data_IF_146080708536
#
_entry.id   IF_146080708536
#
_cell.length_a   1.000
_cell.length_b   1.000
_cell.length_c   1.000
_cell.angle_alpha   90.00
_cell.angle_beta   90.00
_cell.angle_gamma   90.00
#
_symmetry.space_group_name_H-M   'P 1'
#
loop_
_entity.id
_entity.type
_entity.pdbx_description
1 polymer ?
#
# COMPACT_ATOMS: atom_id res chain seq x y z
N UNK A 1 54.63 -45.00 -31.08
CA UNK A 1 54.71 -44.67 -32.63
C UNK A 1 53.73 -44.58 -32.91
N UNK A 2 53.86 -43.20 -34.22
CA UNK A 2 52.51 -42.41 -34.64
C UNK A 2 51.22 -43.30 -35.36
N UNK A 3 50.38 -42.86 -35.49
CA UNK A 3 49.28 -42.09 -36.62
C UNK A 3 47.86 -42.15 -35.79
N UNK A 4 46.85 -41.07 -36.19
CA UNK A 4 47.04 -40.41 -36.86
C UNK A 4 45.24 -39.84 -37.24
N UNK A 5 44.44 -38.95 -36.96
CA UNK A 5 43.09 -38.64 -37.81
C UNK A 5 43.07 -36.85 -38.29
N UNK A 6 43.13 -36.37 -39.61
CA UNK A 6 43.05 -35.32 -40.11
C UNK A 6 41.82 -34.38 -39.53
N UNK A 7 42.23 -32.73 -39.55
CA UNK A 7 40.93 -32.03 -39.00
C UNK A 7 41.18 -31.55 -40.53
N UNK A 8 39.69 -31.69 -41.47
CA UNK A 8 39.77 -30.63 -42.81
C UNK A 8 39.03 -29.94 -42.35
N UNK A 9 39.09 -29.00 -42.64
CA UNK A 9 38.42 -27.58 -42.96
C UNK A 9 37.22 -27.64 -44.33
N UNK A 10 36.26 -26.92 -43.88
CA UNK A 10 35.18 -26.86 -44.95
C UNK A 10 34.60 -25.18 -44.76
N UNK A 11 34.79 -24.69 -45.63
CA UNK A 11 34.16 -23.04 -45.88
C UNK A 11 33.02 -23.01 -46.55
N UNK A 12 32.38 -23.08 -45.88
CA UNK A 12 30.42 -22.31 -46.59
C UNK A 12 29.80 -21.08 -46.32
N UNK A 13 29.32 -20.78 -47.42
CA UNK A 13 29.56 -19.47 -47.50
C UNK A 13 27.74 -18.92 -48.11
N UNK A 14 26.80 -17.51 -47.71
CA UNK A 14 25.85 -17.77 -48.13
C UNK A 14 24.70 -18.24 -48.12
N UNK A 15 23.57 -17.37 -47.77
CA UNK A 15 22.25 -17.51 -47.95
C UNK A 15 21.72 -16.45 -47.22
N UNK A 16 21.14 -15.46 -47.96
CA UNK A 16 20.43 -14.32 -47.46
C UNK A 16 18.78 -14.76 -47.97
N UNK A 17 18.23 -14.80 -47.07
CA UNK A 17 16.73 -14.24 -46.69
C UNK A 17 15.56 -13.36 -46.26
N UNK A 18 15.30 -12.49 -47.47
CA UNK A 18 14.67 -11.54 -46.80
C UNK A 18 13.04 -11.88 -46.52
N UNK A 19 12.78 -10.99 -45.72
CA UNK A 19 11.61 -11.12 -44.98
C UNK A 19 10.97 -9.82 -44.61
N UNK A 20 10.29 -9.27 -45.00
CA UNK A 20 9.18 -8.19 -45.01
C UNK A 20 8.86 -7.61 -43.41
N UNK A 21 9.62 -6.47 -43.23
CA UNK A 21 9.03 -5.19 -42.63
C UNK A 21 8.82 -4.72 -42.89
N UNK A 22 7.12 -4.99 -41.75
CA UNK A 22 5.99 -3.83 -42.17
C UNK A 22 6.51 -2.68 -41.28
N UNK A 23 6.92 -1.66 -42.05
CA UNK A 23 6.94 -0.18 -41.39
C UNK A 23 5.64 0.27 -40.81
N UNK A 24 5.03 0.10 -39.32
CA UNK A 24 4.45 1.56 -38.73
C UNK A 24 4.95 2.55 -38.94
N UNK A 25 4.33 3.58 -39.20
CA UNK A 25 4.43 5.10 -39.75
C UNK A 25 5.08 5.24 -37.99
N UNK A 26 5.88 6.33 -37.83
CA UNK A 26 6.19 7.05 -36.71
C UNK A 26 4.68 7.78 -36.38
N UNK A 27 4.48 7.65 -35.10
CA UNK A 27 3.12 8.79 -34.66
C UNK A 27 4.16 10.11 -33.83
N UNK A 28 4.18 10.42 -35.37
CA UNK A 28 4.40 12.31 -35.13
C UNK A 28 3.56 12.94 -34.78
N UNK A 29 3.16 12.85 -33.49
CA UNK A 29 2.43 13.83 -32.28
C UNK A 29 3.09 15.49 -32.16
N UNK A 30 3.29 16.65 -32.22
CA UNK A 30 3.79 17.95 -32.34
C UNK A 30 3.45 17.79 -30.29
N UNK A 31 4.35 18.36 -29.46
CA UNK A 31 4.35 18.65 -28.19
C UNK A 31 3.15 20.07 -28.44
N UNK A 32 1.75 20.03 -27.72
CA UNK A 32 1.23 21.11 -27.76
C UNK A 32 0.00 20.53 -27.72
N UNK A 33 -0.47 19.31 -28.13
CA UNK A 33 -2.40 19.46 -28.24
C UNK A 33 -2.57 17.58 -27.82
N UNK A 34 -2.77 17.66 -26.55
CA UNK A 34 -3.78 16.32 -25.45
C UNK A 34 -4.49 16.98 -24.62
N UNK A 35 -5.70 17.62 -24.76
CA UNK A 35 -6.78 18.45 -23.48
C UNK A 35 -7.88 19.12 -23.98
N UNK A 36 -9.02 18.76 -24.33
CA UNK A 36 -9.93 19.59 -24.13
C UNK A 36 -10.12 19.39 -22.86
N UNK A 37 -10.83 20.89 -23.49
CA UNK A 37 -11.63 21.99 -21.59
C UNK A 37 -11.93 20.85 -20.97
N UNK A 38 -11.45 21.19 -19.66
CA UNK A 38 -11.52 19.98 -18.50
C UNK A 38 -12.83 20.73 -17.58
N UNK A 39 -13.65 20.89 -18.40
CA UNK A 39 -15.17 20.90 -17.79
C UNK A 39 -16.66 19.65 -17.97
N UNK A 40 -16.05 18.35 -18.91
CA UNK A 40 -17.08 17.73 -18.95
C UNK A 40 -17.62 17.06 -17.90
N UNK A 41 -18.83 16.60 -17.39
CA UNK A 41 -19.34 15.96 -15.92
C UNK A 41 -19.04 14.88 -15.69
N UNK A 42 -18.05 14.06 -16.38
CA UNK A 42 -16.95 13.38 -15.70
C UNK A 42 -15.53 12.72 -15.41
N UNK A 43 -15.21 14.05 -15.18
CA UNK A 43 -13.80 14.11 -14.90
C UNK A 43 -13.46 14.15 -13.40
N UNK A 44 -12.49 13.31 -13.05
CA UNK A 44 -12.64 13.44 -11.21
C UNK A 44 -12.64 14.15 -11.06
N UNK A 45 -13.86 14.12 -9.13
CA UNK A 45 -13.82 14.96 -8.35
C UNK A 45 -13.02 16.05 -8.27
N UNK A 46 -12.97 17.44 -8.27
CA UNK A 46 -12.12 18.12 -7.94
C UNK A 46 -12.17 18.47 -6.49
N UNK A 47 -10.42 18.82 -6.26
CA UNK A 47 -10.64 18.53 -4.79
C UNK A 47 -10.38 20.01 -4.26
N UNK A 48 -11.40 20.55 -3.11
CA UNK A 48 -12.19 22.02 -2.94
C UNK A 48 -10.06 22.93 -2.95
N UNK A 49 -9.39 22.06 -2.09
CA UNK A 49 -8.28 22.80 -2.00
C UNK A 49 -7.37 23.31 -3.36
N UNK A 50 -7.56 22.22 -4.44
CA UNK A 50 -6.80 22.38 -5.64
C UNK A 50 -8.05 23.32 -6.36
N UNK A 51 -9.36 23.47 -6.30
CA UNK A 51 -9.93 24.38 -7.03
C UNK A 51 -10.13 25.70 -6.53
N UNK A 52 -9.56 25.60 -5.22
CA UNK A 52 -9.11 27.17 -4.45
C UNK A 52 -8.07 28.01 -5.07
N UNK A 53 -6.70 27.47 -4.99
CA UNK A 53 -5.28 27.43 -5.37
C UNK A 53 -5.29 27.59 -7.06
N UNK A 54 -5.81 26.79 -7.35
CA UNK A 54 -5.55 26.62 -9.35
C UNK A 54 -7.23 27.36 -9.51
N UNK A 55 -6.82 29.17 -9.86
CA UNK A 55 -7.87 29.71 -10.11
C UNK A 55 -7.78 29.60 -11.30
N UNK A 56 -6.98 29.73 -12.62
CA UNK A 56 -7.13 29.74 -13.22
C UNK A 56 -7.87 28.66 -14.54
N UNK A 57 -7.64 26.97 -13.39
CA UNK A 57 -8.30 25.92 -13.62
C UNK A 57 -6.94 25.07 -14.70
N UNK A 58 -5.97 25.44 -14.99
CA UNK A 58 -4.96 24.83 -16.08
C UNK A 58 -4.56 23.55 -15.33
N UNK A 59 -4.74 23.37 -13.97
CA UNK A 59 -3.98 21.79 -13.32
C UNK A 59 -2.55 22.31 -13.28
N UNK A 60 -1.89 23.59 -12.63
CA UNK A 60 -0.38 24.43 -12.30
C UNK A 60 -0.58 24.82 -11.40
N UNK A 61 0.32 25.45 -10.65
CA UNK A 61 -0.15 26.43 -9.44
C UNK A 61 1.16 27.45 -9.72
N UNK A 62 0.84 28.72 -10.48
CA UNK A 62 1.59 29.74 -10.84
C UNK A 62 1.96 30.43 -9.67
N UNK A 63 2.86 31.13 -9.99
CA UNK A 63 4.01 31.83 -8.51
C UNK A 63 2.69 33.10 -8.00
N UNK A 64 2.03 33.72 -9.06
CA UNK A 64 1.21 34.31 -8.60
C UNK A 64 -0.28 33.86 -8.22
N UNK A 65 -0.33 32.90 -8.10
CA UNK A 65 -1.25 31.92 -7.21
C UNK A 65 -1.09 31.12 -6.30
N UNK A 66 0.16 30.86 -5.87
CA UNK A 66 1.46 30.94 -4.54
C UNK A 66 1.08 32.21 -3.83
N UNK A 67 1.64 33.15 -4.33
CA UNK A 67 1.22 34.12 -3.63
C UNK A 67 -0.34 35.12 -3.04
N UNK A 68 -1.29 34.56 -3.53
CA UNK A 68 -2.74 34.11 -3.59
C UNK A 68 -3.33 33.42 -2.68
N UNK A 69 -2.60 32.39 -2.32
CA UNK A 69 -2.78 31.00 -1.41
C UNK A 69 -3.24 31.09 -0.24
N UNK A 70 -2.83 32.21 0.66
CA UNK A 70 -3.50 32.69 2.07
C UNK A 70 -5.08 32.96 2.00
N UNK A 71 -5.00 34.01 1.18
CA UNK A 71 -6.51 34.42 0.44
C UNK A 71 -7.05 33.47 0.30
N UNK A 72 -7.30 32.63 -0.39
CA UNK A 72 -7.86 31.88 -1.08
C UNK A 72 -8.33 30.52 -0.48
N UNK A 73 -7.15 29.84 0.59
CA UNK A 73 -7.94 28.98 1.72
C UNK A 73 -8.54 29.44 2.56
N UNK A 74 -8.29 31.05 2.75
CA UNK A 74 -9.32 31.61 4.15
C UNK A 74 -10.66 31.63 3.82
N UNK A 75 -11.00 31.46 2.15
CA UNK A 75 -12.41 30.89 1.58
C UNK A 75 -13.49 30.08 1.92
N UNK A 76 -12.24 29.14 2.25
CA UNK A 76 -12.46 27.66 2.39
C UNK A 76 -12.99 27.54 3.87
N UNK A 77 -12.16 28.16 5.04
CA UNK A 77 -12.89 28.43 5.97
C UNK A 77 -14.02 28.99 6.17
N UNK A 78 -15.02 28.40 6.50
CA UNK A 78 -16.32 28.94 6.53
C UNK A 78 -16.60 28.82 8.38
N UNK A 79 -16.25 28.02 8.96
CA UNK A 79 -16.65 28.44 10.40
C UNK A 79 -15.71 29.29 11.50
N UNK A 80 -14.44 29.42 10.56
CA UNK A 80 -13.90 30.98 10.71
C UNK A 80 -12.65 30.83 11.58
N UNK A 81 -12.54 28.93 12.35
CA UNK A 81 -11.91 28.76 13.50
C UNK A 81 -10.42 28.96 12.98
N UNK A 82 -9.83 28.89 11.74
CA UNK A 82 -8.52 29.25 11.82
C UNK A 82 -7.84 27.92 10.73
N UNK A 83 -8.71 26.89 10.62
CA UNK A 83 -7.93 25.46 10.08
C UNK A 83 -9.30 25.13 9.06
N UNK A 84 -8.44 24.57 8.28
CA UNK A 84 -9.58 23.94 7.00
C UNK A 84 -10.26 22.24 8.09
N UNK A 85 -11.38 22.18 8.42
CA UNK A 85 -11.63 20.83 8.70
C UNK A 85 -12.06 20.00 7.21
N UNK A 86 -12.25 18.87 7.52
CA UNK A 86 -12.53 17.89 6.74
C UNK A 86 -14.16 18.02 6.27
N UNK A 87 -14.64 18.85 6.58
CA UNK A 87 -16.34 19.21 6.03
C UNK A 87 -16.13 19.85 4.87
N UNK A 88 -14.81 21.08 5.61
CA UNK A 88 -14.75 21.78 4.45
C UNK A 88 -13.98 21.65 2.95
N UNK A 89 -13.36 20.62 3.04
CA UNK A 89 -12.48 20.28 1.98
C UNK A 89 -13.38 19.00 1.51
N UNK A 90 -14.44 19.13 1.65
CA UNK A 90 -15.49 18.31 0.97
C UNK A 90 -15.54 18.26 -0.65
N UNK A 91 -15.16 17.82 -1.47
CA UNK A 91 -16.00 18.06 -3.20
C UNK A 91 -16.91 18.51 -3.11
N UNK A 92 -17.45 19.65 -3.77
CA UNK A 92 -19.25 19.92 -3.88
C UNK A 92 -18.94 19.44 -5.45
N UNK A 93 -20.26 18.30 -5.29
CA UNK A 93 -21.14 18.12 -6.66
C UNK A 93 -21.56 19.52 -7.23
N UNK A 94 -21.87 19.91 -8.29
CA UNK A 94 -22.05 21.27 -9.03
C UNK A 94 -23.63 20.78 -9.24
N UNK A 95 -24.19 22.03 -9.87
CA UNK A 95 -25.78 22.04 -9.75
C UNK A 95 -26.26 21.04 -10.69
N UNK A 96 -26.79 20.10 -10.60
CA UNK A 96 -27.48 19.54 -11.13
C UNK A 96 -27.74 17.93 -11.09
N UNK A 97 -27.84 18.14 -9.20
CA UNK A 97 -28.12 17.32 -8.62
C UNK A 97 -28.23 17.66 -7.25
N UNK A 98 -29.40 18.09 -7.04
CA UNK A 98 -29.81 18.60 -5.62
C UNK A 98 -31.14 18.88 -5.25
N UNK A 99 -31.90 18.76 -3.94
CA UNK A 99 -33.10 18.81 -4.10
C UNK A 99 -34.16 20.15 -4.49
N UNK A 100 -34.60 20.18 -4.74
CA UNK A 100 -35.33 21.58 -5.38
C UNK A 100 -36.32 21.87 -3.84
N UNK A 101 -35.58 23.28 -3.43
CA UNK A 101 -36.26 24.12 -2.28
C UNK A 101 -37.53 24.31 -2.92
N UNK A 102 -38.17 24.16 -1.33
CA UNK A 102 -39.70 24.90 -1.99
C UNK A 102 -39.62 26.51 -1.36
N UNK A 103 -40.40 27.13 -2.45
CA UNK A 103 -40.90 28.46 -2.35
C UNK A 103 -42.08 28.50 -0.97
N UNK A 104 -42.30 29.58 -0.51
CA UNK A 104 -43.42 30.10 0.15
C UNK A 104 -44.44 29.65 0.47
N UNK A 105 -45.04 29.05 1.65
CA UNK A 105 -46.72 29.85 2.28
C UNK A 105 -46.20 28.81 3.34
N UNK A 106 -47.23 29.59 4.36
CA UNK A 106 -47.53 29.04 5.90
C UNK A 106 -48.43 27.95 6.50
N UNK A 107 -48.46 26.87 6.51
CA UNK A 107 -49.36 26.20 6.94
C UNK A 107 -48.91 25.38 8.07
N UNK A 108 -50.05 24.51 8.92
CA UNK A 108 -49.70 24.97 10.43
C UNK A 108 -48.96 23.33 11.01
N UNK A 109 -48.45 23.36 12.32
CA UNK A 109 -47.69 22.93 13.31
C UNK A 109 -48.26 21.41 13.56
N UNK A 110 -47.56 20.16 13.07
CA UNK A 110 -48.21 18.84 13.64
C UNK A 110 -47.05 18.24 14.14
N UNK A 111 -46.72 17.89 15.82
CA UNK A 111 -46.24 16.62 16.43
C UNK A 111 -44.90 15.87 15.76
N UNK A 112 -43.79 15.79 16.82
CA UNK A 112 -43.02 15.03 16.22
C UNK A 112 -42.86 14.21 16.40
N UNK A 113 -42.76 13.17 14.68
CA UNK A 113 -42.66 11.64 14.98
C UNK A 113 -41.02 11.33 14.48
N UNK A 114 -40.46 10.81 15.38
CA UNK A 114 -39.54 9.73 15.33
C UNK A 114 -38.51 10.14 14.03
N UNK A 115 -37.10 10.98 14.17
CA UNK A 115 -36.23 10.74 13.36
C UNK A 115 -35.95 9.24 12.84
N UNK A 116 -35.93 8.92 11.43
CA UNK A 116 -35.44 7.52 11.13
C UNK A 116 -33.96 7.93 10.64
N UNK A 117 -33.32 7.50 11.29
CA UNK A 117 -32.02 7.27 10.36
C UNK A 117 -32.17 6.99 9.09
N UNK A 118 -31.45 7.87 8.52
CA UNK A 118 -30.91 7.99 7.28
C UNK A 118 -29.72 6.44 6.66
N UNK A 119 -30.41 5.14 7.01
CA UNK A 119 -29.33 4.14 6.75
C UNK A 119 -29.22 4.06 4.62
N UNK A 120 -27.95 4.92 4.76
CA UNK A 120 -27.32 4.59 3.03
C UNK A 120 -28.36 3.88 2.70
N UNK A 121 -28.51 4.18 0.98
CA UNK A 121 -28.65 2.86 -0.12
C UNK A 121 -27.86 1.94 -0.34
N UNK A 122 -28.50 0.55 -0.83
CA UNK A 122 -27.65 -0.45 -0.59
C UNK A 122 -26.61 -0.78 -1.36
N UNK A 123 -25.52 0.23 -2.09
CA UNK A 123 -24.19 0.72 -2.55
C UNK A 123 -23.23 1.27 -1.15
N UNK A 124 -23.98 2.19 -0.54
CA UNK A 124 -23.79 2.67 0.21
C UNK A 124 -23.32 2.07 1.33
N UNK A 125 -24.14 1.24 1.97
CA UNK A 125 -23.39 -0.37 2.76
C UNK A 125 -22.74 -1.40 2.30
N UNK A 126 -22.93 -1.75 1.19
CA UNK A 126 -21.84 -2.50 0.73
C UNK A 126 -20.77 -2.51 0.45
N UNK A 127 -19.91 -0.83 0.46
CA UNK A 127 -18.92 0.43 0.54
C UNK A 127 -17.94 0.41 1.75
N UNK A 128 -19.38 0.52 2.69
CA UNK A 128 -19.28 0.98 4.36
C UNK A 128 -19.22 -0.47 4.65
N UNK A 129 -19.29 -1.88 4.16
CA UNK A 129 -18.79 -3.50 4.83
C UNK A 129 -17.64 -3.54 4.24
N UNK A 130 -17.10 -3.28 3.19
CA UNK A 130 -15.75 -3.55 2.72
C UNK A 130 -14.68 -2.99 3.35
N UNK A 131 -14.78 -2.09 3.56
CA UNK A 131 -13.77 -1.51 4.83
C UNK A 131 -13.96 -1.85 6.57
N UNK A 132 -14.82 -2.25 6.98
CA UNK A 132 -15.45 -2.95 8.06
C UNK A 132 -14.50 -3.88 8.77
N UNK A 133 -13.90 -3.58 10.02
CA UNK A 133 -12.94 -3.91 11.22
C UNK A 133 -12.92 -5.50 11.19
N UNK A 134 -12.52 -6.54 11.04
CA UNK A 134 -12.42 -7.91 11.38
C UNK A 134 -13.24 -8.20 12.57
N UNK A 135 -14.41 -8.97 12.76
CA UNK A 135 -15.11 -9.44 13.95
C UNK A 135 -13.88 -10.59 14.51
N UNK A 136 -13.67 -9.92 15.97
CA UNK A 136 -12.96 -11.32 16.95
C UNK A 136 -13.78 -12.26 16.71
N UNK A 137 -13.01 -13.72 16.63
CA UNK A 137 -13.73 -15.07 16.84
C UNK A 137 -13.44 -15.07 18.62
N UNK A 138 -11.90 -14.88 19.16
CA UNK A 138 -12.40 -15.10 20.14
C UNK A 138 -11.74 -13.92 21.35
N UNK A 139 -11.45 -13.46 22.62
CA UNK A 139 -11.38 -12.77 23.81
C UNK A 139 -9.70 -12.62 22.89
N UNK A 140 -8.76 -13.15 22.82
CA UNK A 140 -7.27 -13.46 22.34
C UNK A 140 -7.22 -12.55 21.25
N UNK A 141 -8.09 -12.27 20.16
CA UNK A 141 -8.06 -12.06 19.38
C UNK A 141 -8.65 -10.40 19.29
N UNK A 142 -9.87 -10.38 20.20
CA UNK A 142 -10.96 -8.88 20.57
C UNK A 142 -9.26 -8.10 21.09
N UNK A 143 -8.60 -8.37 21.87
CA UNK A 143 -7.41 -8.44 22.68
C UNK A 143 -6.34 -7.35 21.11
N UNK A 144 -6.26 -8.41 20.69
CA UNK A 144 -4.84 -8.08 19.67
C UNK A 144 -5.51 -6.28 18.41
N UNK A 145 -7.09 -6.94 18.04
CA UNK A 145 -7.77 -5.65 17.63
C UNK A 145 -8.05 -4.51 18.50
N UNK A 146 -8.14 -4.58 19.91
CA UNK A 146 -7.96 -3.24 20.78
C UNK A 146 -6.66 -2.58 20.84
N UNK A 147 -5.49 -3.56 20.55
CA UNK A 147 -4.24 -3.22 20.77
C UNK A 147 -4.01 -2.14 19.68
N UNK A 148 -3.99 -2.47 18.37
CA UNK A 148 -3.96 -1.79 17.20
C UNK A 148 -5.15 -0.79 17.49
N UNK A 149 -6.13 -0.96 17.22
CA UNK A 149 -6.56 0.50 17.72
C UNK A 149 -6.37 1.40 18.70
N UNK A 150 -5.91 1.06 19.87
CA UNK A 150 -4.74 1.65 20.61
C UNK A 150 -3.78 2.55 20.03
N UNK A 151 -3.13 1.74 19.43
CA UNK A 151 -1.56 2.55 19.10
C UNK A 151 -2.04 3.28 18.01
N UNK A 152 -2.98 3.03 16.79
CA UNK A 152 -3.51 4.06 16.30
C UNK A 152 -4.12 5.21 16.56
N UNK A 153 -4.86 5.21 17.90
CA UNK A 153 -5.06 6.60 18.18
C UNK A 153 -4.18 7.56 19.50
N UNK A 154 -3.34 6.36 19.78
CA UNK A 154 -2.93 7.11 20.70
C UNK A 154 -0.95 7.45 20.76
N UNK A 155 -0.40 6.85 19.33
CA UNK A 155 1.05 6.95 19.47
C UNK A 155 1.26 7.69 17.98
N UNK A 156 0.11 7.97 17.48
CA UNK A 156 0.46 9.31 16.06
C UNK A 156 0.71 8.86 15.13
N UNK A 157 1.21 9.05 14.21
CA UNK A 157 1.78 8.73 12.59
C UNK A 157 3.00 8.23 12.57
N UNK A 158 3.43 7.04 13.11
CA UNK A 158 4.31 6.14 12.76
C UNK A 158 4.99 5.10 11.36
N UNK A 159 3.94 5.84 10.44
CA UNK A 159 3.92 5.09 8.84
C UNK A 159 2.78 3.56 8.95
N UNK A 160 2.53 2.98 9.91
CA UNK A 160 2.15 2.38 9.86
C UNK A 160 1.37 1.54 8.76
N UNK A 161 1.44 0.07 8.54
CA UNK A 161 0.45 -0.16 7.69
C UNK A 161 -1.01 0.25 7.71
N UNK A 162 -1.65 0.68 6.86
CA UNK A 162 -2.82 0.15 6.63
C UNK A 162 -3.75 -1.19 7.13
N UNK A 163 -4.75 -0.82 7.75
CA UNK A 163 -5.30 -1.73 8.50
C UNK A 163 -5.91 -2.88 7.44
N UNK A 164 -6.30 -2.86 5.53
CA UNK A 164 -5.91 -3.60 4.80
C UNK A 164 -5.04 -4.47 4.66
N UNK A 165 -3.94 -4.02 4.73
CA UNK A 165 -2.62 -4.39 4.26
C UNK A 165 -2.15 -4.90 5.29
N UNK A 166 -2.38 -4.99 6.91
CA UNK A 166 -2.27 -6.10 7.96
C UNK A 166 -3.40 -6.69 7.82
N UNK A 167 -4.54 -6.98 7.48
CA UNK A 167 -5.27 -7.66 7.39
C UNK A 167 -4.87 -9.19 6.28
N UNK A 168 -4.35 -8.19 5.14
CA UNK A 168 -3.59 -9.08 4.08
C UNK A 168 -2.23 -9.94 4.43
N UNK A 169 -1.30 -9.46 5.10
CA UNK A 169 -0.79 -10.05 5.75
C UNK A 169 -1.03 -11.12 6.70
N UNK A 170 -2.11 -11.11 7.97
CA UNK A 170 -2.18 -11.79 8.58
C UNK A 170 -3.08 -12.98 7.92
N UNK A 171 -3.81 -13.16 6.55
CA UNK A 171 -4.71 -14.07 6.08
C UNK A 171 -3.32 -14.69 5.36
N UNK A 172 -2.27 -13.95 4.87
CA UNK A 172 -1.68 -14.80 3.79
C UNK A 172 -0.54 -15.88 4.82
N UNK A 173 -0.65 -15.09 5.73
CA UNK A 173 0.88 -15.71 7.07
C UNK A 173 0.28 -17.25 7.59
N UNK A 174 -1.40 -16.72 7.66
CA UNK A 174 -2.34 -18.14 8.19
C UNK A 174 -2.53 -19.31 6.96
N UNK A 175 -2.81 -18.39 6.23
CA UNK A 175 -3.18 -19.81 4.94
C UNK A 175 -1.57 -20.27 4.52
N UNK A 176 -0.66 -20.31 4.47
CA UNK A 176 0.63 -20.46 4.24
C UNK A 176 1.07 -21.49 5.28
N UNK A 177 0.43 -21.64 6.29
CA UNK A 177 0.91 -22.53 7.82
C UNK A 177 2.00 -21.86 8.29
N UNK A 178 2.27 -20.21 8.18
CA UNK A 178 3.77 -19.93 8.75
C UNK A 178 4.19 -20.34 10.28
N UNK A 179 5.60 -20.64 9.68
CA UNK A 179 6.02 -20.94 11.10
C UNK A 179 7.20 -19.89 11.50
N UNK A 180 7.93 -19.49 10.84
CA UNK A 180 9.03 -18.49 10.43
C UNK A 180 8.77 -17.31 9.94
N UNK A 181 8.26 -16.21 10.62
CA UNK A 181 8.05 -15.03 9.71
C UNK A 181 9.34 -14.21 10.25
N UNK A 182 10.39 -13.54 8.93
CA UNK A 182 11.08 -12.34 9.11
C UNK A 182 10.22 -11.15 9.00
N UNK A 183 10.44 -10.03 9.90
CA UNK A 183 10.28 -8.83 9.42
C UNK A 183 11.13 -7.58 9.74
N UNK A 184 11.54 -7.02 8.48
CA UNK A 184 12.48 -5.99 8.57
C UNK A 184 11.74 -4.29 8.51
N UNK A 185 11.61 -3.77 9.56
CA UNK A 185 10.99 -2.65 9.83
C UNK A 185 10.19 -2.99 10.83
N UNK A 186 10.21 -2.67 12.56
CA UNK A 186 8.88 -3.01 13.08
C UNK A 186 8.52 -1.76 13.47
N UNK A 187 8.69 -0.73 13.36
CA UNK A 187 8.52 0.51 13.90
C UNK A 187 7.61 0.31 15.30
N UNK A 188 6.49 0.50 15.07
CA UNK A 188 5.45 0.33 16.80
C UNK A 188 4.81 -0.59 16.71
N UNK A 189 5.14 -1.73 16.30
CA UNK A 189 4.92 -3.27 15.71
C UNK A 189 3.47 -3.82 15.35
N UNK A 190 2.76 -2.46 14.90
CA UNK A 190 1.42 -2.84 14.10
C UNK A 190 0.92 -4.51 13.07
N UNK A 191 2.42 -4.40 12.04
CA UNK A 191 2.50 -5.09 11.45
C UNK A 191 2.79 -6.87 12.32
N UNK A 192 3.98 -6.31 12.80
CA UNK A 192 3.95 -7.56 13.90
C UNK A 192 2.40 -7.93 14.60
N UNK A 193 2.12 -7.42 14.86
CA UNK A 193 0.99 -7.60 15.71
C UNK A 193 -0.07 -8.61 15.06
N UNK A 194 -0.04 -8.00 13.49
CA UNK A 194 -1.31 -8.50 12.44
C UNK A 194 -1.02 -9.79 12.31
N UNK A 195 0.55 -9.74 12.02
CA UNK A 195 0.91 -11.71 11.71
C UNK A 195 0.74 -12.41 13.04
N UNK A 196 1.33 -11.44 13.78
CA UNK A 196 1.38 -12.46 15.28
C UNK A 196 -0.15 -13.11 15.58
N UNK A 197 -1.59 -12.43 15.35
CA UNK A 197 -2.87 -13.25 15.01
C UNK A 197 -2.93 -14.69 14.43
N UNK A 198 -1.99 -14.22 13.28
CA UNK A 198 -1.89 -15.38 12.29
C UNK A 198 -0.97 -16.90 13.35
N UNK A 199 0.02 -16.22 13.23
CA UNK A 199 1.28 -17.02 14.20
C UNK A 199 0.72 -17.80 15.52
N UNK A 200 -0.55 -17.20 16.43
CA UNK A 200 -1.17 -17.82 17.05
C UNK A 200 -1.89 -19.17 17.10
N UNK A 201 -2.34 -19.45 15.56
CA UNK A 201 -3.16 -20.36 15.07
C UNK A 201 -2.07 -21.24 14.77
N UNK A 202 -1.10 -20.87 13.94
CA UNK A 202 -0.03 -21.78 13.38
C UNK A 202 0.95 -22.44 14.40
N UNK A 203 1.25 -21.43 15.61
CA UNK A 203 1.47 -22.03 16.45
C UNK A 203 3.35 -21.21 15.70
N UNK A 204 3.34 -20.61 14.62
CA UNK A 204 4.89 -19.52 14.61
C UNK A 204 4.98 -18.79 14.93
N UNK A 205 6.41 -18.31 15.02
CA UNK A 205 7.33 -16.99 15.67
C UNK A 205 7.13 -16.14 14.41
N UNK A 206 7.38 -15.02 15.01
CA UNK A 206 8.17 -13.46 14.64
C UNK A 206 9.46 -13.25 14.79
N UNK A 207 10.20 -12.94 13.83
CA UNK A 207 11.96 -12.42 14.00
C UNK A 207 11.52 -11.06 13.03
N UNK A 208 11.73 -9.81 13.85
CA UNK A 208 11.62 -8.29 13.18
C UNK A 208 12.52 -7.88 13.49
N UNK A 209 13.18 -7.12 12.65
CA UNK A 209 14.53 -6.62 12.83
C UNK A 209 14.11 -4.77 12.89
N UNK A 210 14.50 -4.09 13.67
CA UNK A 210 14.11 -2.55 14.09
C UNK A 210 15.53 -2.32 14.32
N UNK A 211 15.93 -1.09 13.49
CA UNK A 211 17.25 -0.42 13.96
C UNK A 211 17.05 0.83 15.20
N UNK A 212 16.17 1.62 15.57
CA UNK A 212 15.83 2.73 16.78
C UNK A 212 15.18 1.94 17.49
N UNK A 213 16.31 1.59 18.69
CA UNK A 213 16.37 1.10 19.85
C UNK A 213 14.73 1.58 21.00
N UNK A 214 14.50 2.77 20.36
CA UNK A 214 13.63 3.33 21.30
C UNK A 214 11.90 2.98 20.76
N UNK A 215 11.82 2.85 19.73
CA UNK A 215 10.61 2.05 19.03
C UNK A 215 10.72 0.59 18.93
N UNK A 216 12.02 -0.19 19.20
CA UNK A 216 12.08 -1.44 19.46
C UNK A 216 11.30 -1.72 20.88
N UNK A 217 12.04 -0.76 21.77
CA UNK A 217 10.92 -0.48 23.14
C UNK A 217 9.70 -0.63 22.88
N UNK A 218 9.13 0.60 22.12
CA UNK A 218 7.79 0.65 22.45
C UNK A 218 7.33 -0.72 21.48
N UNK A 219 7.74 -1.20 20.37
CA UNK A 219 7.02 -2.30 19.99
C UNK A 219 7.16 -3.51 21.04
N UNK A 220 8.15 -3.89 22.23
CA UNK A 220 8.02 -4.97 22.95
C UNK A 220 6.53 -4.79 23.72
N UNK A 221 6.29 -3.65 24.52
CA UNK A 221 5.55 -2.55 25.59
C UNK A 221 4.23 -3.19 24.57
N UNK A 222 4.26 -3.20 23.21
CA UNK A 222 2.67 -3.38 22.43
C UNK A 222 2.74 -4.83 22.32
N UNK A 223 3.68 -5.60 21.77
CA UNK A 223 3.75 -6.89 21.93
C UNK A 223 3.51 -7.61 23.06
N UNK A 224 3.71 -6.85 24.23
CA UNK A 224 3.32 -7.72 25.70
C UNK A 224 1.54 -7.04 25.82
N UNK A 225 1.37 -5.99 25.69
CA UNK A 225 -0.28 -5.39 25.70
C UNK A 225 -1.07 -6.31 24.92
N UNK A 226 -0.66 -7.09 23.23
CA UNK A 226 -0.87 -7.44 22.56
C UNK A 226 -1.35 -9.68 22.90
N UNK A 227 -0.57 -9.77 23.93
CA UNK A 227 -0.46 -11.23 24.46
C UNK A 227 0.59 -11.90 23.75
N UNK A 228 1.47 -11.17 22.75
CA UNK A 228 2.44 -12.30 21.58
C UNK A 228 3.14 -12.19 21.64
N UNK A 229 4.29 -11.64 22.96
CA UNK A 229 5.85 -11.13 23.19
C UNK A 229 6.17 -12.71 23.32
N UNK A 230 5.93 -13.73 23.64
CA UNK A 230 6.33 -15.24 23.35
C UNK A 230 6.65 -15.95 22.37
N UNK A 231 5.88 -15.32 21.15
CA UNK A 231 5.82 -15.10 19.68
C UNK A 231 6.52 -14.39 19.00
N UNK A 232 7.33 -13.15 19.79
CA UNK A 232 8.03 -12.41 18.89
C UNK A 232 9.44 -12.50 19.14
N UNK A 233 10.21 -12.35 18.60
CA UNK A 233 11.53 -11.81 19.21
C UNK A 233 12.47 -10.60 17.76
N UNK A 234 12.40 -9.41 18.78
CA UNK A 234 13.30 -8.33 18.10
C UNK A 234 14.48 -8.39 18.47
N UNK A 235 14.75 -8.26 17.09
CA UNK A 235 16.69 -7.72 16.75
C UNK A 235 17.13 -6.48 17.01
N UNK A 236 17.43 -5.87 17.28
CA UNK A 236 18.00 -4.24 17.44
C UNK A 236 19.17 -4.09 16.62
N UNK A 237 18.86 -3.41 15.42
CA UNK A 237 20.27 -2.71 14.90
C UNK A 237 20.14 -2.51 13.65
N UNK A 238 20.83 -2.51 12.63
CA UNK A 238 21.16 -2.22 11.08
C UNK A 238 20.82 -3.68 10.19
N UNK A 239 19.33 -3.50 9.73
CA UNK A 239 19.02 -5.20 9.25
C UNK A 239 19.65 -5.42 8.16
N UNK A 240 20.52 -4.87 7.55
CA UNK A 240 20.91 -5.07 6.42
C UNK A 240 22.38 -5.98 7.42
N UNK A 241 22.77 -5.72 7.86
CA UNK A 241 23.66 -6.58 9.25
C UNK A 241 22.73 -8.12 9.45
N UNK A 242 22.09 -7.53 10.27
CA UNK A 242 21.67 -8.61 11.60
C UNK A 242 20.65 -9.70 10.47
N UNK A 243 19.85 -9.56 9.02
CA UNK A 243 19.57 -10.65 8.81
C UNK A 243 20.27 -11.69 8.28
N UNK A 244 21.85 -11.40 8.12
CA UNK A 244 22.69 -12.32 7.57
C UNK A 244 23.21 -13.33 9.15
N UNK A 245 22.56 -13.37 9.78
CA UNK A 245 23.12 -14.24 10.83
C UNK A 245 21.34 -15.26 10.87
N UNK A 246 20.37 -14.49 9.82
CA UNK A 246 19.38 -15.57 10.39
C UNK A 246 19.33 -17.11 9.62
N UNK A 247 18.77 -18.13 9.93
CA UNK A 247 18.76 -19.37 9.16
C UNK A 247 17.34 -19.87 8.93
N UNK A 248 17.21 -20.60 7.62
CA UNK A 248 16.64 -21.01 6.77
C UNK A 248 16.00 -22.18 7.57
N UNK A 249 14.37 -23.07 7.54
CA UNK A 249 13.75 -22.15 6.03
C UNK A 249 12.73 -21.01 6.56
N UNK A 250 12.30 -19.98 6.16
CA UNK A 250 11.80 -19.18 6.20
C UNK A 250 10.59 -19.05 5.54
N UNK A 251 9.37 -18.99 6.19
CA UNK A 251 7.68 -19.24 5.67
C UNK A 251 7.67 -18.08 5.00
N UNK A 252 7.63 -16.70 5.71
CA UNK A 252 7.28 -15.24 4.94
C UNK A 252 8.14 -14.50 5.46
N UNK A 253 8.58 -13.65 4.77
CA UNK A 253 9.68 -12.50 4.65
C UNK A 253 8.78 -11.47 4.66
N UNK A 254 8.37 -9.96 5.25
CA UNK A 254 8.08 -8.70 5.10
C UNK A 254 8.93 -7.74 4.76
N UNK A 255 8.63 -7.00 4.23
CA UNK A 255 9.77 -5.16 3.91
C UNK A 255 8.93 -4.45 4.10
N UNK A 256 9.49 -4.06 5.39
CA UNK A 256 8.48 -2.62 5.13
C UNK A 256 9.35 -1.40 5.82
N UNK A 257 10.62 -1.21 4.99
CA UNK A 257 12.10 -0.69 5.68
C UNK A 257 12.64 0.22 4.49
N UNK A 258 13.74 1.06 4.73
CA UNK A 258 14.71 1.77 3.58
C UNK A 258 14.21 0.83 2.35
N UNK A 259 14.00 1.76 1.25
CA UNK A 259 13.80 1.54 -0.17
C UNK A 259 14.75 1.03 -0.95
N UNK A 260 15.91 1.49 -0.91
CA UNK A 260 17.30 1.42 -1.22
C UNK A 260 17.52 0.24 -0.75
N UNK A 261 17.37 -0.69 -0.09
CA UNK A 261 18.16 -1.95 0.39
C UNK A 261 17.07 -2.90 0.24
N UNK A 262 16.07 -2.98 -0.45
CA UNK A 262 15.00 -4.01 -1.03
C UNK A 262 15.38 -5.41 -1.45
N UNK A 263 16.51 -4.01 -2.51
CA UNK A 263 17.47 -5.63 -3.31
C UNK A 263 18.10 -6.59 -2.24
N UNK A 264 18.98 -5.53 -1.32
CA UNK A 264 19.71 -6.77 -0.62
C UNK A 264 19.01 -7.31 0.24
N UNK A 265 17.77 -7.04 0.79
CA UNK A 265 17.13 -7.82 1.56
C UNK A 265 16.78 -8.85 0.94
N UNK A 266 16.53 -8.89 0.14
CA UNK A 266 15.86 -10.10 -1.40
C UNK A 266 16.93 -10.98 -1.39
N UNK A 267 17.76 -10.66 -1.73
CA UNK A 267 19.49 -10.91 -2.14
C UNK A 267 19.65 -12.00 -1.07
N UNK A 268 19.82 -11.48 0.33
CA UNK A 268 19.96 -11.87 1.57
C UNK A 268 18.99 -13.04 2.15
N UNK A 269 17.44 -12.70 1.72
CA UNK A 269 16.74 -13.44 2.55
C UNK A 269 15.95 -14.46 1.36
N UNK A 270 15.98 -14.31 0.13
CA UNK A 270 15.28 -15.19 -0.74
C UNK A 270 15.82 -16.71 -0.47
N UNK A 271 17.04 -16.62 -0.76
CA UNK A 271 17.66 -17.90 -0.07
C UNK A 271 17.17 -19.14 1.06
N UNK A 272 16.75 -18.40 1.82
CA UNK A 272 16.47 -18.75 3.15
C UNK A 272 14.72 -18.75 2.98
N UNK A 273 13.66 -18.77 2.27
CA UNK A 273 12.52 -18.36 1.87
C UNK A 273 12.38 -19.94 1.57
N UNK A 274 11.31 -21.13 1.61
CA UNK A 274 11.18 -22.38 1.26
C UNK A 274 10.83 -22.03 0.01
N UNK A 275 10.61 -23.11 -0.76
CA UNK A 275 9.55 -22.99 -1.82
C UNK A 275 8.56 -23.69 -1.44
N UNK A 276 7.56 -22.42 -1.96
CA UNK A 276 6.11 -22.26 -2.12
C UNK A 276 5.89 -21.31 -0.72
N UNK A 277 6.77 -20.39 0.08
CA UNK A 277 7.26 -19.71 0.58
C UNK A 277 6.84 -17.63 0.31
N UNK A 278 6.40 -17.04 0.86
CA UNK A 278 6.07 -15.63 0.48
C UNK A 278 7.28 -14.91 0.98
N UNK A 279 7.37 -13.60 0.03
CA UNK A 279 8.12 -12.03 0.33
C UNK A 279 6.96 -11.56 0.35
N UNK A 280 6.61 -10.80 0.94
CA UNK A 280 5.48 -9.41 1.27
C UNK A 280 6.67 -8.29 1.19
N UNK A 281 6.60 -7.22 0.41
CA UNK A 281 7.15 -6.01 0.14
C UNK A 281 6.18 -4.81 -0.04
N UNK A 282 6.33 -3.98 1.00
CA UNK A 282 5.10 -2.82 1.28
C UNK A 282 5.42 -1.52 0.70
N UNK A 283 4.60 -0.57 0.29
CA UNK A 283 4.86 0.51 -0.65
C UNK A 283 5.45 0.20 -1.95
N UNK A 284 4.70 -1.06 -2.59
CA UNK A 284 5.03 -1.15 -3.90
C UNK A 284 3.77 -0.68 -4.32
N UNK A 285 3.95 0.57 -5.04
CA UNK A 285 3.01 1.15 -5.93
C UNK A 285 4.05 2.25 -7.09
N UNK A 286 3.21 2.66 -8.03
CA UNK A 286 3.80 3.02 -9.37
C UNK A 286 4.53 4.29 -8.76
N UNK A 287 4.63 5.02 -7.55
CA UNK A 287 4.96 6.32 -6.91
C UNK A 287 6.09 6.25 -6.46
N UNK A 288 6.32 4.98 -5.72
CA UNK A 288 6.94 5.03 -4.38
C UNK A 288 8.14 3.27 -4.55
N UNK A 289 7.52 2.64 -5.67
CA UNK A 289 8.31 1.80 -5.77
C UNK A 289 10.34 1.76 -5.91
N UNK A 290 11.16 0.68 -5.25
CA UNK A 290 12.23 0.26 -6.42
C UNK A 290 12.23 -0.44 -7.74
N UNK A 291 12.52 0.50 -8.57
CA UNK A 291 12.50 -0.24 -10.10
C UNK A 291 13.44 -1.56 -10.23
N UNK A 292 14.30 -0.85 -9.19
CA UNK A 292 15.29 -2.51 -9.42
C UNK A 292 15.12 -3.46 -9.02
N UNK A 293 14.36 -3.46 -6.83
CA UNK A 293 13.41 -4.66 -6.90
C UNK A 293 12.20 -5.14 -7.33
N UNK A 294 11.41 -4.07 -8.17
CA UNK A 294 10.40 -4.44 -9.07
C UNK A 294 11.21 -5.86 -10.19
N UNK A 295 12.03 -5.18 -11.20
CA UNK A 295 12.96 -5.65 -12.09
C UNK A 295 12.96 -7.11 -11.59
N UNK A 296 13.76 -7.12 -10.50
CA UNK A 296 14.35 -8.55 -9.42
C UNK A 296 13.22 -10.02 -9.47
N UNK A 297 11.98 -8.96 -8.63
CA UNK A 297 10.76 -10.27 -8.31
C UNK A 297 9.99 -10.67 -9.79
N UNK A 298 10.39 -10.00 -10.89
CA UNK A 298 8.77 -10.28 -12.36
C UNK A 298 10.18 -10.85 -13.41
N UNK A 299 11.60 -10.69 -13.12
CA UNK A 299 12.21 -11.36 -14.09
C UNK A 299 12.69 -12.68 -13.63
N UNK A 300 12.64 -12.99 -12.33
CA UNK A 300 13.25 -14.06 -11.90
C UNK A 300 12.30 -15.37 -12.22
N UNK A 301 12.78 -16.77 -13.01
CA UNK A 301 11.75 -17.48 -13.22
C UNK A 301 11.33 -18.56 -11.78
N UNK A 302 11.96 -18.46 -11.04
CA UNK A 302 11.83 -18.90 -9.91
C UNK A 302 10.26 -18.10 -9.07
N UNK A 303 10.38 -17.20 -9.29
CA UNK A 303 8.67 -15.90 -8.47
C UNK A 303 7.82 -16.14 -9.36
N UNK A 304 6.80 -15.59 -8.81
CA UNK A 304 5.41 -15.18 -9.26
C UNK A 304 5.00 -14.03 -8.56
N UNK A 305 4.82 -12.77 -9.05
CA UNK A 305 4.35 -12.11 -8.20
C UNK A 305 3.09 -11.28 -8.40
N UNK A 306 2.14 -10.90 -7.84
CA UNK A 306 0.92 -10.17 -7.57
C UNK A 306 1.21 -8.63 -7.35
N UNK A 307 1.01 -7.64 -7.70
CA UNK A 307 1.10 -6.43 -6.94
C UNK A 307 -0.74 -6.21 -6.76
N UNK A 308 -0.36 -5.38 -5.10
CA UNK A 308 -1.92 -5.37 -5.23
C UNK A 308 -1.65 -3.41 -4.68
N UNK A 309 -2.30 -2.43 -5.24
CA UNK A 309 -1.45 -1.33 -5.42
C UNK A 309 -2.28 -0.34 -4.71
N UNK A 310 -3.38 -0.75 -4.16
CA UNK A 310 -4.55 -0.26 -3.15
C UNK A 310 -3.70 0.29 -1.88
N UNK A 311 -4.22 1.09 -0.94
CA UNK A 311 -3.98 1.29 0.21
C UNK A 311 -2.51 1.81 0.19
N UNK A 312 -1.67 1.14 1.03
CA UNK A 312 -0.69 1.29 1.34
C UNK A 312 0.85 0.86 -0.49
N UNK A 313 0.30 -0.44 -0.88
CA UNK A 313 0.80 -0.76 -2.16
C UNK A 313 1.47 -1.49 -1.59
N UNK A 314 1.34 -3.29 -1.84
CA UNK A 314 2.29 -4.70 -1.66
C UNK A 314 2.31 -5.17 -2.61
N UNK A 315 3.33 -5.78 -2.61
CA UNK A 315 3.90 -6.98 -3.82
C UNK A 315 3.87 -8.20 -2.77
N UNK A 316 3.15 -9.17 -3.64
CA UNK A 316 3.09 -10.16 -2.81
C UNK A 316 3.23 -11.55 -3.90
N UNK A 317 5.05 -11.96 -3.36
CA UNK A 317 5.65 -12.40 -4.38
C UNK A 317 6.02 -14.24 -3.41
N UNK A 318 5.36 -14.94 -4.60
CA UNK A 318 5.70 -16.53 -4.27
C UNK A 318 6.74 -17.17 -4.63
N UNK A 319 7.57 -17.64 -3.86
CA UNK A 319 8.65 -18.69 -4.18
C UNK A 319 8.29 -19.96 -4.58
N UNK A 320 8.15 -20.32 -6.45
CA UNK A 320 7.66 -21.60 -6.94
C UNK A 320 8.34 -22.89 -6.06
N UNK A 321 7.82 -23.75 -6.06
CA UNK A 321 8.04 -25.16 -5.82
C UNK A 321 8.84 -26.00 -6.54
#
# INVERSE_FOLDING_TARGET
MRRGIAWATVVGSWALVAGMVFAQPPFGGKPGERGGPPGGPFGPPRIPVMTALDANGDGELSADEIAKAPEALKKLDKDGDGKLSREELRPQFGPGFGPRGPGDGPGPAGKPGAGRGGAGGPGGRVAASLESSPQPKDDAEKKLLQVIDDINRKQGRMLNVPAQDGRMLRLLAEAVGAKTVVEIGTSNGISGIWMGMALRKTGGKLITHEIDPQRAALARENFAAAGIADRVTIVEGDAHETVARLKGPIDVVFIDADKEGYVDYLNKLLPLVRPGGLILAHNINPRMADATYVKAITTNPDLETLFFTEAGGLSITLKKR
#
